data_IF_915452680170
#
_entry.id   IF_915452680170
#
_cell.length_a   1.000
_cell.length_b   1.000
_cell.length_c   1.000
_cell.angle_alpha   90.00
_cell.angle_beta   90.00
_cell.angle_gamma   90.00
#
_symmetry.space_group_name_H-M   'P 1'
#
loop_
_entity.id
_entity.type
_entity.pdbx_description
1 polymer ?
#
# COMPACT_ATOMS: atom_id res chain seq x y z
N UNK A 1 3.44 22.44 30.32
CA UNK A 1 2.56 21.48 29.89
C UNK A 1 2.44 20.42 29.15
N UNK A 2 3.33 19.18 29.35
CA UNK A 2 2.46 18.11 28.41
C UNK A 2 1.62 17.88 28.00
N UNK A 3 0.66 17.72 27.51
CA UNK A 3 -0.23 16.97 26.83
C UNK A 3 0.12 15.81 26.75
N UNK A 4 -0.20 14.91 27.76
CA UNK A 4 0.04 13.35 27.90
C UNK A 4 -0.79 12.57 26.78
N UNK A 5 -0.49 12.65 25.34
CA UNK A 5 -1.14 12.05 24.41
C UNK A 5 -1.74 10.45 24.81
N UNK A 6 -2.63 10.37 25.54
CA UNK A 6 -3.75 8.83 25.82
C UNK A 6 -3.17 8.38 24.60
N UNK A 7 -1.73 7.41 24.67
CA UNK A 7 -2.02 6.42 23.38
C UNK A 7 -2.91 5.09 23.68
N UNK A 8 -4.01 5.25 22.80
CA UNK A 8 -4.99 3.89 22.95
C UNK A 8 -4.13 2.82 22.09
N UNK A 9 -4.57 2.19 22.69
CA UNK A 9 -3.66 1.23 21.93
C UNK A 9 -4.14 0.59 20.81
N UNK A 10 -3.84 0.22 19.93
CA UNK A 10 -4.60 0.02 18.69
C UNK A 10 -4.96 -1.49 18.49
N UNK A 11 -5.68 -2.41 18.41
CA UNK A 11 -6.03 -3.40 18.47
C UNK A 11 -5.28 -4.57 17.18
N UNK A 12 -4.77 -5.64 18.04
CA UNK A 12 -4.48 -5.95 16.50
C UNK A 12 -5.01 -7.44 15.52
N UNK A 13 -4.85 -7.64 14.49
CA UNK A 13 -5.91 -8.02 13.70
C UNK A 13 -5.21 -9.65 13.14
N UNK A 14 -5.78 -10.33 12.92
CA UNK A 14 -5.09 -12.08 12.48
C UNK A 14 -6.08 -12.20 11.28
N UNK A 15 -5.11 -12.58 10.10
CA UNK A 15 -5.31 -13.32 9.29
C UNK A 15 -5.05 -14.46 8.74
N UNK A 16 -5.96 -15.66 8.86
CA UNK A 16 -5.79 -16.84 8.52
C UNK A 16 -6.07 -17.26 7.65
N UNK A 17 -5.91 -17.50 6.06
CA UNK A 17 -6.03 -18.34 4.82
C UNK A 17 -4.91 -19.46 4.65
N UNK A 18 -5.45 -20.23 4.37
CA UNK A 18 -4.55 -21.32 3.12
C UNK A 18 -3.33 -21.81 4.38
N UNK A 19 -3.88 -22.69 5.46
CA UNK A 19 -2.87 -22.77 6.65
C UNK A 19 -2.02 -21.76 6.93
N UNK A 20 -1.76 -20.53 6.50
CA UNK A 20 -1.05 -19.14 6.84
C UNK A 20 -1.37 -18.40 7.86
N UNK A 21 -1.13 -17.80 9.19
CA UNK A 21 -1.48 -16.82 9.76
C UNK A 21 -0.65 -15.78 9.44
N UNK A 22 -1.04 -14.85 9.57
CA UNK A 22 -0.20 -13.38 10.03
C UNK A 22 -1.06 -12.21 10.91
N UNK A 23 -0.53 -11.60 11.11
CA UNK A 23 -0.63 -11.02 12.37
C UNK A 23 -0.74 -9.30 12.01
N UNK A 24 -1.09 -8.31 12.25
CA UNK A 24 -0.77 -7.13 11.89
C UNK A 24 -0.63 -6.29 13.40
N UNK A 25 0.24 -5.81 14.01
CA UNK A 25 0.18 -4.77 15.80
C UNK A 25 0.81 -3.78 15.25
N UNK A 26 -0.53 -3.26 15.53
CA UNK A 26 0.77 -1.76 15.29
C UNK A 26 1.66 -1.51 16.49
N UNK A 27 0.80 -2.06 17.62
CA UNK A 27 1.63 -1.47 18.98
C UNK A 27 3.10 -2.36 19.19
N UNK A 28 3.50 -2.99 18.39
CA UNK A 28 5.33 -3.56 18.25
C UNK A 28 5.72 -3.50 16.87
N UNK A 29 5.36 -2.85 16.11
CA UNK A 29 5.58 -2.90 14.55
C UNK A 29 7.24 -2.24 15.12
N UNK A 30 8.09 -2.93 14.08
CA UNK A 30 9.68 -2.31 14.13
C UNK A 30 10.20 -0.85 13.43
N UNK A 31 10.97 -0.38 13.79
CA UNK A 31 11.19 0.92 13.67
C UNK A 31 11.55 0.60 11.22
N UNK A 32 11.56 -0.59 11.13
CA UNK A 32 12.23 -1.10 9.98
C UNK A 32 11.02 -1.15 9.11
N UNK A 33 10.09 -1.94 9.48
CA UNK A 33 8.42 -2.23 9.07
C UNK A 33 7.88 -0.94 8.95
N UNK A 34 7.92 0.04 9.70
CA UNK A 34 7.12 1.14 9.78
C UNK A 34 7.66 2.02 8.91
N UNK A 35 8.93 2.38 8.79
CA UNK A 35 9.38 3.18 7.63
C UNK A 35 9.51 2.60 6.10
N UNK A 36 10.02 1.17 6.04
CA UNK A 36 9.48 0.65 4.84
C UNK A 36 7.81 0.99 4.25
N UNK A 37 6.94 0.53 5.10
CA UNK A 37 5.31 1.38 5.35
C UNK A 37 5.20 2.29 4.55
N UNK A 38 5.97 3.27 5.31
CA UNK A 38 5.50 4.65 5.22
C UNK A 38 6.08 5.50 3.89
N UNK A 39 7.60 4.67 3.68
CA UNK A 39 8.03 5.07 2.09
C UNK A 39 7.10 4.51 0.58
N UNK A 40 6.67 3.16 0.99
CA UNK A 40 5.80 2.96 0.01
C UNK A 40 4.79 3.88 -0.32
N UNK A 41 4.02 4.18 0.86
CA UNK A 41 2.76 4.65 0.90
C UNK A 41 2.96 6.36 0.38
N UNK A 42 4.42 6.90 0.48
CA UNK A 42 4.54 8.35 0.14
C UNK A 42 5.15 8.16 -0.96
N UNK A 43 5.65 7.23 -1.40
CA UNK A 43 5.88 6.80 -3.00
C UNK A 43 4.79 7.04 -3.92
N UNK A 44 3.74 6.17 -3.66
CA UNK A 44 2.22 6.10 -4.29
C UNK A 44 1.78 7.38 -4.27
N UNK A 45 2.17 8.34 -3.03
CA UNK A 45 1.52 9.43 -2.84
C UNK A 45 1.77 10.79 -3.89
N UNK A 46 3.28 10.59 -4.24
CA UNK A 46 4.26 11.65 -4.79
C UNK A 46 4.24 11.08 -6.07
N UNK A 47 3.50 9.73 -6.67
CA UNK A 47 3.44 9.40 -8.15
C UNK A 47 1.63 10.10 -8.35
N UNK A 48 0.77 10.03 -7.41
CA UNK A 48 -0.47 10.14 -8.14
C UNK A 48 -0.53 12.03 -7.79
N UNK A 49 0.58 13.00 -7.29
CA UNK A 49 0.68 14.11 -7.59
C UNK A 49 1.50 14.75 -8.62
N UNK A 50 2.47 13.55 -9.32
CA UNK A 50 2.78 13.64 -10.95
C UNK A 50 2.03 12.40 -11.94
N UNK A 51 1.50 13.25 -12.47
CA UNK A 51 1.29 12.22 -14.02
C UNK A 51 2.26 11.51 -14.74
N UNK A 52 2.13 10.36 -15.01
CA UNK A 52 2.73 9.42 -15.84
C UNK A 52 2.47 10.15 -17.22
N UNK A 53 3.97 10.62 -17.78
CA UNK A 53 4.48 10.97 -18.73
C UNK A 53 4.72 9.96 -19.96
N UNK A 54 4.69 8.86 -19.78
CA UNK A 54 4.88 8.10 -20.68
C UNK A 54 4.23 6.56 -20.47
N UNK A 55 3.69 5.29 -21.34
CA UNK A 55 3.31 4.29 -20.75
C UNK A 55 4.24 3.42 -19.99
N UNK A 56 5.59 3.87 -19.80
CA UNK A 56 6.76 2.81 -19.46
C UNK A 56 6.94 3.15 -17.91
N UNK A 57 6.14 4.53 -17.49
CA UNK A 57 6.29 5.07 -16.37
C UNK A 57 4.80 4.34 -15.62
N UNK A 58 3.30 4.18 -16.47
CA UNK A 58 2.52 3.50 -15.53
C UNK A 58 2.56 2.14 -15.81
N UNK A 59 3.30 1.35 -16.75
CA UNK A 59 3.51 0.01 -16.31
C UNK A 59 4.85 -0.46 -15.34
N UNK A 60 5.44 0.55 -14.83
CA UNK A 60 6.62 0.53 -14.02
C UNK A 60 6.19 1.23 -12.45
N UNK A 61 4.92 1.87 -12.34
CA UNK A 61 4.40 2.59 -11.16
C UNK A 61 4.10 1.71 -9.98
N UNK A 62 3.94 -0.09 -10.71
CA UNK A 62 3.02 -1.16 -9.53
C UNK A 62 2.15 -0.43 -9.08
N UNK A 63 1.17 0.52 -9.44
CA UNK A 63 -0.08 2.07 -9.03
C UNK A 63 -1.01 1.12 -8.23
N UNK A 64 -1.32 0.27 -8.88
CA UNK A 64 -2.28 -0.88 -8.37
C UNK A 64 -1.71 -1.82 -7.02
N UNK A 65 -0.76 -2.25 -7.36
CA UNK A 65 -0.40 -2.93 -6.17
C UNK A 65 0.30 -2.56 -4.34
N UNK A 66 0.38 -1.09 -4.29
CA UNK A 66 1.28 -0.25 -3.03
C UNK A 66 0.25 -1.16 -1.68
N UNK A 67 -1.21 -1.06 -2.31
CA UNK A 67 -1.47 -1.67 -0.83
C UNK A 67 -1.29 -2.81 -0.24
N UNK A 68 -1.07 -3.89 -1.61
CA UNK A 68 -0.16 -4.91 -0.56
C UNK A 68 1.55 -5.12 -0.39
N UNK A 69 1.95 -3.89 -0.76
CA UNK A 69 3.20 -3.94 -0.69
C UNK A 69 3.23 -3.51 1.06
N UNK A 70 2.34 -2.13 1.29
CA UNK A 70 2.13 -1.75 2.30
C UNK A 70 2.33 -2.87 3.45
N UNK A 71 0.85 -3.29 3.20
CA UNK A 71 0.28 -4.52 3.68
C UNK A 71 1.46 -5.49 4.20
N UNK A 72 2.10 -5.93 3.35
CA UNK A 72 3.19 -6.71 3.36
C UNK A 72 4.55 -6.69 3.98
N UNK A 73 4.72 -4.95 4.50
CA UNK A 73 5.94 -4.95 5.52
C UNK A 73 5.00 -4.51 6.72
N UNK A 74 3.78 -4.86 7.26
CA UNK A 74 2.89 -4.48 8.53
C UNK A 74 2.67 -5.86 8.78
N UNK A 75 2.73 -6.28 8.23
CA UNK A 75 2.17 -8.24 8.52
C UNK A 75 3.31 -9.18 9.07
N UNK A 76 3.30 -9.93 9.75
CA UNK A 76 4.12 -10.48 10.35
C UNK A 76 3.78 -11.70 10.61
N UNK A 77 4.03 -12.67 10.25
CA UNK A 77 3.97 -14.21 10.62
C UNK A 77 3.72 -15.00 11.63
N UNK A 78 2.70 -15.49 11.82
CA UNK A 78 2.04 -16.50 13.09
C UNK A 78 2.83 -17.72 12.86
N UNK A 79 3.36 -17.95 14.27
CA UNK A 79 3.49 -19.87 13.76
C UNK A 79 3.54 -20.12 15.28
N UNK A 80 3.37 -21.14 15.46
CA UNK A 80 2.83 -21.99 16.92
C UNK A 80 2.10 -20.75 18.05
N UNK A 81 1.17 -19.99 18.33
CA UNK A 81 0.96 -18.40 18.50
C UNK A 81 1.73 -17.21 19.08
N UNK A 82 3.13 -17.90 18.22
CA UNK A 82 4.50 -17.08 18.41
C UNK A 82 4.49 -16.01 17.24
N UNK A 83 4.45 -14.46 17.06
CA UNK A 83 4.68 -13.43 16.33
C UNK A 83 6.36 -13.96 15.80
N UNK A 84 6.65 -14.23 14.88
CA UNK A 84 7.78 -14.33 14.29
C UNK A 84 8.78 -13.00 14.01
N UNK A 85 10.01 -12.78 14.43
CA UNK A 85 10.41 -11.49 13.96
C UNK A 85 10.33 -11.37 12.61
N UNK A 86 10.08 -9.87 11.87
CA UNK A 86 10.29 -9.12 10.85
C UNK A 86 11.57 -9.66 10.04
N UNK A 87 11.11 -9.98 8.65
CA UNK A 87 11.94 -10.02 7.85
C UNK A 87 11.62 -9.90 6.21
N UNK A 88 12.37 -9.02 5.62
CA UNK A 88 12.06 -8.14 4.40
C UNK A 88 11.78 -8.95 3.52
N UNK A 89 12.48 -9.72 3.43
CA UNK A 89 12.88 -10.62 2.02
C UNK A 89 11.55 -11.79 1.89
N UNK A 90 10.98 -12.13 2.72
CA UNK A 90 9.81 -13.09 3.04
C UNK A 90 8.72 -12.00 3.01
N UNK A 91 9.15 -11.00 3.23
CA UNK A 91 7.43 -9.54 3.30
C UNK A 91 7.46 -9.31 1.94
N UNK A 92 8.28 -9.10 0.77
CA UNK A 92 8.36 -9.02 -0.62
C UNK A 92 7.71 -9.68 -1.27
N UNK A 93 8.03 -10.88 -0.54
CA UNK A 93 7.63 -12.53 -1.81
C UNK A 93 6.50 -13.39 -1.01
N UNK A 94 6.51 -13.92 0.21
CA UNK A 94 5.48 -14.63 0.52
C UNK A 94 4.38 -13.63 1.29
N UNK A 95 4.61 -12.98 2.11
CA UNK A 95 3.27 -11.68 2.62
C UNK A 95 2.77 -11.35 1.70
N UNK A 96 3.22 -10.63 0.61
CA UNK A 96 2.94 -9.67 -0.78
C UNK A 96 1.79 -10.95 -1.11
N UNK A 97 2.55 -11.71 -1.75
CA UNK A 97 1.23 -13.24 -1.96
C UNK A 97 0.48 -13.53 -1.15
N UNK A 98 0.36 -13.78 -0.21
CA UNK A 98 -0.44 -14.12 1.12
C UNK A 98 -1.84 -12.95 0.87
N UNK A 99 -1.48 -11.90 0.83
CA UNK A 99 -2.33 -10.58 0.60
C UNK A 99 -2.99 -10.07 -0.41
N UNK A 100 -2.13 -10.78 -1.49
CA UNK A 100 -3.23 -10.59 -3.28
C UNK A 100 -4.03 -12.31 -3.41
N UNK A 101 -3.73 -12.98 -2.64
CA UNK A 101 -4.48 -14.29 -2.65
C UNK A 101 -5.98 -13.97 -1.38
N UNK A 102 -6.19 -12.98 -0.50
CA UNK A 102 -6.82 -13.35 0.42
C UNK A 102 -8.34 -13.01 -0.11
N UNK A 103 -9.65 -13.91 0.10
CA UNK A 103 -10.67 -13.17 -0.31
C UNK A 103 -11.42 -12.17 0.07
N UNK A 104 -12.17 -11.26 -0.59
CA UNK A 104 -12.79 -10.19 -0.60
C UNK A 104 -13.68 -9.96 0.84
N UNK A 105 -13.64 -10.76 1.42
CA UNK A 105 -14.24 -10.61 2.92
C UNK A 105 -13.19 -10.10 3.90
N UNK A 106 -11.88 -10.12 3.72
CA UNK A 106 -10.87 -9.76 4.42
C UNK A 106 -10.36 -7.97 4.01
N UNK A 107 -10.83 -7.76 2.43
CA UNK A 107 -10.81 -6.22 1.87
C UNK A 107 -10.96 -5.16 2.97
N UNK A 108 -11.96 -5.27 4.22
CA UNK A 108 -12.34 -4.39 5.22
C UNK A 108 -11.28 -3.98 6.03
N UNK A 109 -11.34 -5.07 6.75
CA UNK A 109 -10.24 -5.22 7.40
C UNK A 109 -8.22 -5.14 7.11
N UNK A 110 -7.93 -4.96 5.82
CA UNK A 110 -6.96 -4.88 5.57
C UNK A 110 -6.84 -3.37 5.51
N UNK A 111 -7.93 -2.90 4.83
CA UNK A 111 -8.01 -1.32 4.77
C UNK A 111 -7.86 -0.76 5.88
N UNK A 112 -8.87 -1.55 6.93
CA UNK A 112 -8.34 -1.11 8.30
C UNK A 112 -6.88 -1.02 8.69
N UNK A 113 -6.48 -1.91 8.97
CA UNK A 113 -4.81 -2.00 9.10
C UNK A 113 -4.20 -0.58 8.25
N UNK A 114 -4.20 -0.44 7.06
CA UNK A 114 -3.39 0.52 6.30
C UNK A 114 -3.96 1.88 7.11
N UNK A 115 -5.09 2.31 7.58
CA UNK A 115 -5.67 3.60 8.09
C UNK A 115 -4.94 3.56 9.21
N UNK A 116 -5.27 2.60 9.80
CA UNK A 116 -4.82 2.62 11.52
C UNK A 116 -3.22 3.05 11.21
N UNK A 117 -2.57 2.34 10.38
CA UNK A 117 -0.96 2.78 10.43
C UNK A 117 -0.94 4.22 9.98
N UNK A 118 -1.06 4.64 8.92
CA UNK A 118 -0.86 6.15 8.72
C UNK A 118 -1.31 6.85 9.45
N UNK A 119 -2.79 6.78 10.42
CA UNK A 119 -3.38 7.44 11.14
C UNK A 119 -2.46 7.31 12.76
N UNK A 120 -1.78 6.03 13.07
CA UNK A 120 -0.76 6.03 14.26
C UNK A 120 0.03 6.91 14.18
N UNK A 121 1.11 6.92 12.73
CA UNK A 121 2.05 7.79 12.29
C UNK A 121 2.35 8.69 11.87
N UNK A 122 0.79 9.95 12.40
CA UNK A 122 0.60 11.04 11.72
C UNK A 122 0.68 11.30 10.07
N UNK A 123 0.30 10.59 9.75
CA UNK A 123 0.24 11.03 7.96
C UNK A 123 -1.31 10.36 7.71
N UNK A 124 -1.96 11.40 8.37
CA UNK A 124 -3.74 10.51 7.64
C UNK A 124 -3.93 11.24 6.19
N UNK A 125 -3.44 11.73 5.88
CA UNK A 125 -3.39 12.53 4.28
C UNK A 125 -2.74 11.57 2.94
N UNK A 126 -1.78 10.67 3.86
CA UNK A 126 -1.75 9.84 2.62
C UNK A 126 -2.11 8.52 2.42
N UNK A 127 -3.24 8.63 3.49
CA UNK A 127 -4.28 7.26 2.93
C UNK A 127 -5.29 7.59 2.57
N UNK A 128 -6.14 9.16 2.69
CA UNK A 128 -7.38 10.00 2.03
C UNK A 128 -6.46 10.07 0.54
N UNK A 129 -5.70 10.53 0.33
CA UNK A 129 -5.21 10.74 -1.46
C UNK A 129 -5.02 9.30 -1.79
N UNK A 130 -4.33 8.19 -1.47
CA UNK A 130 -4.37 7.09 -1.62
C UNK A 130 -5.87 6.20 -2.02
N UNK A 131 -6.46 6.26 -0.95
CA UNK A 131 -7.83 5.45 -1.24
C UNK A 131 -8.38 6.08 -2.31
N UNK A 132 -8.51 7.60 -1.92
CA UNK A 132 -9.96 8.25 -3.01
C UNK A 132 -8.75 8.29 -4.44
N UNK A 133 -7.75 8.26 -4.73
CA UNK A 133 -7.47 8.20 -5.94
C UNK A 133 -7.77 6.76 -6.65
N UNK A 134 -7.55 5.51 -5.84
CA UNK A 134 -8.07 4.15 -6.51
C UNK A 134 -9.75 4.73 -7.15
N UNK A 135 -10.81 5.62 -6.19
CA UNK A 135 -12.02 5.71 -7.40
C UNK A 135 -11.85 6.54 -8.54
N UNK A 136 -10.81 7.21 -9.33
CA UNK A 136 -11.17 8.23 -9.47
C UNK A 136 -9.94 7.98 -11.59
N UNK A 137 -9.55 6.77 -11.77
CA UNK A 137 -8.93 7.05 -12.71
C UNK A 137 -8.33 4.93 -13.18
N UNK A 138 -9.08 4.57 -13.94
CA UNK A 138 -9.27 3.12 -14.40
C UNK A 138 -7.67 3.63 -15.40
N UNK A 139 -7.14 2.48 -15.39
CA UNK A 139 -5.49 2.21 -16.70
C UNK A 139 -5.93 2.77 -17.86
N UNK A 140 -7.23 2.49 -18.14
CA UNK A 140 -8.00 3.03 -19.38
C UNK A 140 -7.96 4.69 -19.67
N UNK A 141 -8.62 5.10 -18.68
CA UNK A 141 -8.65 6.37 -18.79
C UNK A 141 -7.48 7.02 -18.48
N UNK A 142 -6.40 6.65 -17.67
CA UNK A 142 -5.24 7.28 -18.13
C UNK A 142 -4.13 6.79 -19.21
N UNK A 143 -4.39 6.16 -19.93
CA UNK A 143 -3.74 5.21 -20.75
C UNK A 143 -4.43 6.55 -22.20
N UNK A 144 -5.32 6.68 -22.03
CA UNK A 144 -6.27 7.60 -23.04
C UNK A 144 -6.20 8.66 -23.46
N UNK A 145 -5.35 10.04 -22.58
CA UNK A 145 -4.82 11.28 -22.88
C UNK A 145 -2.92 11.01 -23.55
N UNK A 146 -2.50 10.22 -23.09
CA UNK A 146 -0.57 9.60 -23.58
C UNK A 146 -0.96 8.85 -24.81
N UNK A 147 -2.42 8.26 -25.38
CA UNK A 147 -2.38 7.71 -26.81
C UNK A 147 -2.65 8.75 -27.51
N UNK A 148 -3.45 9.90 -26.98
CA UNK A 148 -3.64 10.90 -27.96
C UNK A 148 -2.90 11.91 -28.74
N UNK A 149 -2.08 12.17 -26.98
CA UNK A 149 -0.63 12.84 -27.07
C UNK A 149 0.01 12.49 -28.12
N UNK A 150 0.55 10.97 -28.11
CA UNK A 150 1.15 10.45 -28.98
C UNK A 150 0.89 10.33 -30.58
N UNK A 151 -0.20 10.37 -30.87
CA UNK A 151 -1.14 10.07 -32.12
C UNK A 151 -0.76 11.79 -32.54
N UNK A 152 -1.30 12.65 -31.74
CA UNK A 152 -1.04 13.96 -32.14
C UNK A 152 0.32 14.29 -32.89
N UNK A 153 1.48 14.31 -32.27
CA UNK A 153 2.87 14.59 -31.91
C UNK A 153 3.42 13.90 -33.18
N UNK A 154 2.93 12.45 -33.42
CA UNK A 154 2.86 11.78 -34.93
C UNK A 154 2.44 12.78 -35.89
N UNK A 155 1.34 13.01 -36.03
CA UNK A 155 0.43 13.82 -37.05
C UNK A 155 1.26 15.01 -37.53
N UNK A 156 2.04 15.96 -36.50
CA UNK A 156 2.86 17.19 -37.07
C UNK A 156 4.01 16.48 -37.27
N UNK A 157 4.98 15.14 -37.32
CA UNK A 157 5.91 15.45 -38.00
C UNK A 157 5.63 15.05 -39.12
N UNK A 158 4.68 14.67 -39.57
CA UNK A 158 4.84 13.47 -41.32
C UNK A 158 3.79 15.24 -41.93
N UNK A 159 3.57 16.42 -41.24
CA UNK A 159 3.25 17.45 -42.15
C UNK A 159 4.20 18.62 -42.31
#
# INVERSE_FOLDING_TARGET
>A
MSEETNYEPIEPKVFTFDGKTFKYDFNVLTVEQAELAREAGEFKYNQLQNEPENFRQIIKSRGAEWFSIVLSYLLREVKNDILQPFNKDKAETEVENFVKTLPISYWKDLRECVTDFFTGIGKKHLILVNLQGEKKKSGIEMLLPILQKTMLGNLNKDA
#
